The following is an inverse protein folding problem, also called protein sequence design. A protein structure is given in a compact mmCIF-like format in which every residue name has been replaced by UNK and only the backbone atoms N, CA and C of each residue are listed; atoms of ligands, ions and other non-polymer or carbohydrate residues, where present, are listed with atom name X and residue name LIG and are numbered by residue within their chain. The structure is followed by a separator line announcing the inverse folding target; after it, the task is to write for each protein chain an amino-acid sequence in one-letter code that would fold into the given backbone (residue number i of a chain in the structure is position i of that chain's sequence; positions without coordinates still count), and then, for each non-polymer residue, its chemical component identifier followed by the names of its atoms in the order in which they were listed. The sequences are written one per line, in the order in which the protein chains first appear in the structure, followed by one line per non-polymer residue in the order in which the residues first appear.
data_IF_346229449454
#
_entry.id   IF_346229449454
#
_cell.length_a   1.000
_cell.length_b   1.000
_cell.length_c   1.000
_cell.angle_alpha   90.00
_cell.angle_beta   90.00
_cell.angle_gamma   90.00
#
_symmetry.space_group_name_H-M   'P 1'
#
loop_
_entity.id
_entity.type
_entity.pdbx_description
1 polymer ?
#
# COMPACT_ATOMS: atom_id res chain seq x y z
N UNK A 1 -22.63 -25.88 15.70
CA UNK A 1 -23.15 -27.10 15.31
C UNK A 1 -23.10 -28.78 16.00
N UNK A 2 -21.82 -29.19 16.16
CA UNK A 2 -21.88 -30.14 16.53
C UNK A 2 -21.84 -30.23 17.84
N UNK A 3 -21.87 -29.33 18.81
CA UNK A 3 -22.10 -29.37 20.38
C UNK A 3 -23.44 -29.54 20.64
N UNK A 4 -24.16 -29.27 19.56
CA UNK A 4 -25.90 -29.31 19.69
C UNK A 4 -26.35 -31.01 19.46
N UNK A 5 -25.38 -31.66 18.97
CA UNK A 5 -25.86 -32.91 18.67
C UNK A 5 -25.20 -34.41 19.29
N UNK A 6 -25.89 -35.01 20.32
CA UNK A 6 -24.79 -35.66 21.39
C UNK A 6 -24.57 -37.17 20.45
N UNK A 7 -24.80 -37.05 19.16
CA UNK A 7 -24.35 -38.54 18.74
C UNK A 7 -23.28 -38.19 17.97
N UNK A 8 -23.04 -36.82 17.58
CA UNK A 8 -21.71 -36.41 16.64
C UNK A 8 -20.28 -36.03 17.94
N UNK A 9 -21.07 -35.37 18.94
CA UNK A 9 -19.88 -35.03 20.00
C UNK A 9 -19.26 -36.34 20.66
N UNK A 10 -19.83 -37.04 21.06
CA UNK A 10 -19.11 -38.49 21.06
C UNK A 10 -18.15 -39.18 20.11
N UNK A 11 -18.20 -38.36 18.79
CA UNK A 11 -17.23 -39.39 18.04
C UNK A 11 -16.21 -38.14 17.62
N UNK A 12 -15.97 -37.14 18.45
CA UNK A 12 -15.20 -36.11 18.17
C UNK A 12 -14.78 -35.84 19.91
N UNK A 13 -12.96 -35.76 19.80
CA UNK A 13 -12.48 -35.12 20.61
C UNK A 13 -12.21 -33.58 20.77
N UNK A 14 -12.80 -32.53 21.26
CA UNK A 14 -12.91 -31.50 21.52
C UNK A 14 -10.82 -31.44 21.51
N UNK A 15 -10.46 -30.05 20.92
CA UNK A 15 -9.42 -30.02 20.80
C UNK A 15 -9.34 -28.33 20.97
N UNK A 16 -8.87 -27.71 22.51
CA UNK A 16 -8.83 -26.60 22.50
C UNK A 16 -7.49 -25.79 22.11
N UNK A 17 -7.74 -24.76 21.52
CA UNK A 17 -6.95 -23.85 21.12
C UNK A 17 -7.28 -22.10 21.77
N UNK A 18 -5.50 -22.26 22.88
CA UNK A 18 -5.72 -21.18 23.33
C UNK A 18 -5.09 -20.02 22.30
N UNK A 19 -5.34 -18.60 22.72
CA UNK A 19 -4.88 -17.69 22.20
C UNK A 19 -2.93 -17.65 22.68
N UNK A 20 -2.67 -17.20 21.21
CA UNK A 20 -0.97 -17.39 21.39
C UNK A 20 -0.57 -15.71 22.35
N UNK A 21 0.27 -15.84 22.94
CA UNK A 21 1.14 -14.57 23.56
C UNK A 21 1.47 -14.04 22.88
N UNK A 22 1.99 -12.39 23.58
CA UNK A 22 2.59 -11.68 22.54
C UNK A 22 3.91 -12.15 21.78
N UNK A 23 4.59 -12.83 22.93
CA UNK A 23 6.01 -13.39 22.40
C UNK A 23 5.84 -14.13 21.07
N UNK A 24 4.74 -15.13 21.11
CA UNK A 24 4.37 -16.02 20.13
C UNK A 24 3.64 -14.98 18.65
N UNK A 25 2.57 -14.52 18.88
CA UNK A 25 2.66 -13.51 17.51
C UNK A 25 3.92 -12.83 16.71
N UNK A 26 4.74 -12.23 17.45
CA UNK A 26 5.45 -11.29 17.25
C UNK A 26 6.49 -12.54 16.22
N UNK A 27 6.27 -13.78 16.42
CA UNK A 27 6.96 -15.12 15.55
C UNK A 27 6.23 -15.09 14.72
N UNK A 28 4.94 -15.31 14.76
CA UNK A 28 4.21 -15.59 13.80
C UNK A 28 4.05 -14.58 12.79
N UNK A 29 4.02 -13.24 13.18
CA UNK A 29 3.61 -12.35 12.35
C UNK A 29 5.65 -12.33 11.72
N UNK A 30 6.67 -12.42 11.79
CA UNK A 30 7.99 -12.59 11.53
C UNK A 30 8.21 -14.06 10.21
N UNK A 31 7.21 -14.54 10.48
CA UNK A 31 6.91 -16.03 9.18
C UNK A 31 6.34 -15.41 9.05
N UNK A 32 5.11 -14.08 8.34
CA UNK A 32 4.26 -14.16 7.47
C UNK A 32 4.65 -12.49 6.96
N UNK A 33 5.89 -12.01 7.48
CA UNK A 33 6.48 -10.69 6.75
C UNK A 33 6.59 -10.50 5.63
N UNK A 34 7.37 -12.01 4.77
CA UNK A 34 7.78 -11.40 3.58
C UNK A 34 6.55 -12.04 2.47
N UNK A 35 5.55 -12.19 2.81
CA UNK A 35 4.12 -12.44 2.16
C UNK A 35 3.59 -11.38 1.98
N UNK A 36 3.35 -10.50 3.31
CA UNK A 36 2.80 -9.08 3.35
C UNK A 36 3.67 -7.63 2.39
N UNK A 37 4.98 -8.13 3.02
CA UNK A 37 6.13 -7.31 2.19
C UNK A 37 5.79 -7.21 0.64
N UNK A 38 5.44 -8.52 -0.19
CA UNK A 38 5.57 -8.77 -1.38
C UNK A 38 3.81 -8.49 -2.07
N UNK A 39 3.19 -8.76 -1.13
CA UNK A 39 1.52 -8.19 -1.61
C UNK A 39 1.48 -6.64 -1.58
N UNK A 40 1.60 -6.10 -0.32
CA UNK A 40 1.62 -4.52 -0.51
C UNK A 40 2.87 -4.22 -1.13
N UNK A 41 3.99 -4.57 -1.48
CA UNK A 41 4.96 -3.98 -1.99
C UNK A 41 5.63 -2.63 -1.18
N UNK A 42 6.02 -2.59 0.28
CA UNK A 42 6.34 -2.06 1.21
C UNK A 42 6.90 -2.94 1.70
N UNK A 43 8.21 -2.23 2.67
CA UNK A 43 9.49 -2.92 3.65
C UNK A 43 8.87 -2.70 4.85
N UNK A 44 9.15 -3.94 6.01
CA UNK A 44 8.20 -3.88 7.35
C UNK A 44 9.84 -4.19 8.21
N UNK A 45 9.72 -3.34 9.13
CA UNK A 45 10.53 -3.43 9.82
C UNK A 45 9.81 -4.15 11.30
N UNK A 46 11.38 -4.62 11.61
CA UNK A 46 11.03 -5.77 12.78
C UNK A 46 10.10 -5.24 13.91
N UNK A 47 10.78 -3.93 14.43
CA UNK A 47 10.16 -2.68 15.65
C UNK A 47 8.82 -2.47 15.24
N UNK A 48 7.93 -2.56 13.98
CA UNK A 48 6.57 -2.75 13.48
C UNK A 48 5.82 -3.96 13.82
N UNK A 49 6.92 -4.64 13.72
CA UNK A 49 5.72 -6.46 13.83
C UNK A 49 5.53 -6.46 15.68
N UNK A 50 6.52 -5.88 16.07
CA UNK A 50 6.48 -5.85 17.67
C UNK A 50 5.66 -4.96 18.58
N UNK A 51 5.55 -3.85 17.57
CA UNK A 51 4.36 -2.59 17.96
C UNK A 51 3.42 -3.14 17.51
N UNK A 52 3.08 -4.41 16.63
CA UNK A 52 1.80 -4.34 16.04
C UNK A 52 1.22 -5.26 16.62
N UNK A 53 1.88 -6.39 17.38
CA UNK A 53 1.92 -7.22 18.46
C UNK A 53 0.96 -6.67 20.07
N UNK A 54 1.98 -5.76 20.48
CA UNK A 54 2.13 -5.19 21.81
C UNK A 54 0.63 -4.24 21.64
N UNK A 55 0.89 -3.53 20.48
CA UNK A 55 -0.24 -2.45 20.80
C UNK A 55 -1.82 -3.16 20.71
N UNK A 56 -1.96 -3.85 19.51
CA UNK A 56 -3.12 -4.79 19.43
C UNK A 56 -3.68 -5.26 20.60
N UNK A 57 -2.42 -5.93 21.19
CA UNK A 57 -3.16 -6.54 22.40
C UNK A 57 -3.34 -5.49 23.85
N UNK A 58 -2.64 -4.75 23.86
CA UNK A 58 -3.34 -3.63 24.74
C UNK A 58 -4.44 -2.54 24.88
N UNK A 59 -4.80 -2.21 23.16
CA UNK A 59 -5.68 -1.48 22.40
C UNK A 59 -6.95 -2.00 22.21
N UNK A 60 -7.07 -3.11 21.22
CA UNK A 60 -7.70 -3.96 20.83
C UNK A 60 -8.18 -5.03 21.76
N UNK A 61 -9.31 -4.96 22.45
CA UNK A 61 -9.87 -5.69 23.25
C UNK A 61 -11.09 -6.68 23.09
N UNK A 62 -11.18 -6.51 21.55
CA UNK A 62 -12.90 -7.30 21.09
C UNK A 62 -12.61 -8.23 20.33
N UNK A 63 -10.93 -8.14 19.96
CA UNK A 63 -10.43 -9.49 19.23
C UNK A 63 -9.21 -10.29 19.77
N UNK A 64 -8.74 -11.17 18.99
CA UNK A 64 -7.77 -12.21 19.82
C UNK A 64 -6.79 -12.08 18.78
N UNK A 65 -5.72 -12.03 19.42
CA UNK A 65 -4.26 -12.48 19.22
C UNK A 65 -4.26 -14.27 18.10
N UNK A 66 -3.75 -14.00 17.36
CA UNK A 66 -3.02 -13.22 16.61
C UNK A 66 -3.27 -12.37 15.54
N UNK A 67 -4.94 -12.42 15.40
CA UNK A 67 -5.25 -11.75 14.05
C UNK A 67 -5.40 -10.20 13.98
N UNK A 68 -5.72 -10.05 15.33
CA UNK A 68 -5.86 -8.53 15.72
C UNK A 68 -4.28 -7.81 15.64
N UNK A 69 -3.51 -8.13 15.46
CA UNK A 69 -1.92 -7.87 15.10
C UNK A 69 -1.84 -7.97 13.50
N UNK A 70 -2.23 -9.09 12.97
CA UNK A 70 -2.23 -9.39 11.32
C UNK A 70 -2.81 -8.35 10.70
N UNK A 71 -4.06 -8.19 11.01
CA UNK A 71 -5.15 -6.73 10.89
C UNK A 71 -4.32 -5.21 10.90
N UNK A 72 -3.79 -5.17 11.66
CA UNK A 72 -3.30 -4.03 12.31
C UNK A 72 -1.75 -3.72 10.84
N UNK A 73 -1.52 -5.04 10.97
CA UNK A 73 0.28 -5.08 9.94
C UNK A 73 -0.38 -4.74 8.51
N UNK A 74 -1.49 -5.13 7.80
CA UNK A 74 -2.19 -5.67 6.99
C UNK A 74 -2.11 -3.89 6.64
N UNK A 75 -3.42 -3.48 7.39
CA UNK A 75 -3.94 -2.04 7.65
C UNK A 75 -3.03 -1.21 6.87
N UNK A 76 -1.94 -0.76 8.34
CA UNK A 76 -0.51 0.10 8.28
C UNK A 76 -0.53 -0.38 6.46
N UNK A 77 0.28 -1.78 6.03
CA UNK A 77 0.68 -1.89 4.81
C UNK A 77 0.15 -0.78 3.43
N UNK A 78 -1.51 -1.00 3.66
CA UNK A 78 -2.37 -0.60 2.91
C UNK A 78 -2.26 0.92 2.73
N UNK A 79 -1.75 1.37 3.79
CA UNK A 79 -2.74 3.19 3.91
C UNK A 79 -0.70 3.16 3.22
N UNK A 80 0.63 2.62 3.89
CA UNK A 80 1.61 3.35 2.99
C UNK A 80 1.43 3.07 1.57
N UNK A 81 1.21 1.73 0.98
CA UNK A 81 0.84 1.33 -0.79
C UNK A 81 0.12 3.13 -1.01
N UNK A 82 -1.35 2.85 -0.27
CA UNK A 82 -2.21 4.10 -0.82
C UNK A 82 -1.51 5.64 -1.09
N UNK A 83 -0.53 6.04 0.29
CA UNK A 83 0.61 7.01 0.08
C UNK A 83 1.47 7.14 -0.73
N UNK A 84 2.31 5.96 -1.15
CA UNK A 84 3.63 5.38 -2.08
C UNK A 84 2.43 5.82 -3.77
N UNK A 85 1.06 5.30 -4.07
CA UNK A 85 0.72 5.41 -5.30
C UNK A 85 0.10 6.95 -5.45
N UNK A 86 -0.50 7.70 -4.48
CA UNK A 86 -0.93 9.25 -4.80
C UNK A 86 0.11 10.04 -4.88
N UNK A 87 -0.39 10.95 -5.79
CA UNK A 87 0.60 12.27 -6.59
C UNK A 87 1.29 13.01 -4.93
N UNK A 88 2.34 13.42 -4.86
CA UNK A 88 2.96 14.63 -4.00
C UNK A 88 2.03 15.47 -3.81
N UNK A 89 2.27 16.58 -3.07
CA UNK A 89 0.83 17.45 -2.85
C UNK A 89 1.46 18.38 -3.23
N UNK A 90 2.90 18.46 -3.89
CA UNK A 90 3.46 19.87 -4.06
C UNK A 90 2.84 19.73 -5.33
N UNK A 91 3.12 18.21 -5.90
CA UNK A 91 2.77 18.37 -7.37
C UNK A 91 0.74 18.38 -7.54
N UNK A 92 0.29 18.17 -6.35
CA UNK A 92 -1.44 18.54 -6.51
C UNK A 92 -1.56 20.19 -6.41
N UNK A 93 -1.15 20.88 -5.66
CA UNK A 93 -0.90 22.19 -5.91
C UNK A 93 -0.66 23.20 -7.49
N UNK A 94 0.20 22.46 -7.38
CA UNK A 94 0.95 23.09 -8.74
C UNK A 94 -0.72 22.86 -10.15
N UNK A 95 -1.00 21.28 -10.02
CA UNK A 95 -2.28 20.96 -10.72
C UNK A 95 -3.22 21.75 -10.47
N UNK A 96 -3.71 22.42 -9.29
CA UNK A 96 -4.85 23.14 -9.06
C UNK A 96 -4.73 24.64 -9.34
N UNK A 97 -3.48 25.18 -8.68
CA UNK A 97 -2.94 26.37 -9.81
C UNK A 97 -3.15 26.69 -11.37
N UNK A 98 -2.77 25.60 -11.86
CA UNK A 98 -2.50 25.37 -13.46
C UNK A 98 -3.99 25.70 -14.04
N UNK A 99 -4.90 24.15 -13.36
CA UNK A 99 -6.19 24.92 -13.43
C UNK A 99 -6.99 25.52 -13.10
N UNK A 100 -6.62 26.59 -12.21
CA UNK A 100 -7.34 27.87 -11.88
C UNK A 100 -6.68 29.09 -13.21
N UNK A 101 -5.64 28.79 -13.56
CA UNK A 101 -4.88 29.91 -14.55
C UNK A 101 -5.78 29.65 -15.92
N UNK A 102 -6.03 28.31 -15.87
CA UNK A 102 -6.33 28.07 -17.23
C UNK A 102 -7.96 28.21 -17.25
N UNK A 103 -8.43 28.64 -16.38
CA UNK A 103 -10.44 29.06 -16.09
C UNK A 103 -9.91 30.05 -16.24
N UNK A 104 -9.19 30.89 -15.86
CA UNK A 104 -9.17 32.76 -16.22
C UNK A 104 -8.49 32.76 -17.43
N UNK A 105 -7.43 31.77 -18.44
CA UNK A 105 -7.35 32.13 -19.47
C UNK A 105 -8.67 31.89 -20.81
N UNK A 106 -9.08 31.35 -20.54
CA UNK A 106 -10.72 31.02 -21.48
C UNK A 106 -11.19 32.12 -20.64
N UNK A 107 -11.35 33.19 -19.90
CA UNK A 107 -12.34 33.92 -19.39
C UNK A 107 -11.53 35.32 -20.25
N UNK A 108 -10.64 35.33 -20.05
CA UNK A 108 -9.87 36.72 -20.59
C UNK A 108 -10.05 36.63 -22.21
N UNK A 109 -9.77 35.47 -22.92
CA UNK A 109 -9.62 35.40 -24.54
C UNK A 109 -10.95 35.62 -25.07
N UNK A 110 -11.97 35.91 -23.79
CA UNK A 110 -13.24 36.06 -24.59
C UNK A 110 -13.48 38.09 -24.63
N UNK A 111 -12.52 38.72 -24.18
CA UNK A 111 -12.41 40.24 -23.68
C UNK A 111 -11.50 40.20 -24.66
N UNK A 112 -11.60 42.03 -25.29
CA UNK A 112 -11.10 42.48 -26.17
C UNK A 112 -10.44 44.10 -25.54
N UNK A 113 -10.50 44.77 -24.28
CA UNK A 113 -10.13 45.43 -23.48
C UNK A 113 -8.34 45.18 -23.92
N UNK A 114 -7.58 46.57 -23.78
CA UNK A 114 -6.26 46.32 -23.68
C UNK A 114 -5.56 45.73 -22.23
N UNK A 115 -6.47 45.97 -21.54
CA UNK A 115 -5.91 45.27 -19.79
C UNK A 115 -6.14 44.03 -19.72
N UNK A 116 -7.04 43.41 -19.91
CA UNK A 116 -7.52 42.04 -19.88
C UNK A 116 -5.94 41.18 -21.37
N UNK A 117 -6.02 42.14 -22.15
CA UNK A 117 -5.08 41.48 -23.40
C UNK A 117 -3.17 41.30 -22.80
N UNK A 118 -3.11 42.47 -21.62
CA UNK A 118 -2.21 42.67 -21.10
C UNK A 118 -2.10 41.21 -19.94
N UNK A 119 -2.71 41.27 -18.78
CA UNK A 119 -2.95 40.23 -18.02
C UNK A 119 -2.94 38.41 -19.09
N UNK A 120 -3.53 38.93 -20.02
CA UNK A 120 -3.41 37.20 -21.08
C UNK A 120 -2.16 36.86 -21.31
N UNK A 121 -1.75 37.89 -21.82
CA UNK A 121 0.18 37.69 -21.98
C UNK A 121 0.93 37.10 -20.72
N UNK A 122 0.46 38.14 -19.16
CA UNK A 122 1.32 37.35 -18.30
C UNK A 122 0.90 36.16 -17.51
N UNK A 123 -0.21 35.89 -17.74
CA UNK A 123 -0.70 34.74 -17.26
C UNK A 123 -0.36 32.89 -18.13
N UNK A 124 -0.59 33.84 -19.75
CA UNK A 124 0.24 32.73 -20.27
C UNK A 124 1.73 32.38 -19.73
N UNK A 125 2.49 33.15 -19.94
CA UNK A 125 3.80 33.04 -19.21
C UNK A 125 4.03 32.26 -18.51
N UNK A 126 2.80 32.62 -16.76
CA UNK A 126 3.10 32.15 -15.88
C UNK A 126 2.55 30.67 -15.97
N UNK A 127 1.62 30.40 -16.21
CA UNK A 127 0.98 28.87 -17.18
C UNK A 127 2.27 28.33 -17.78
N UNK A 128 2.97 28.45 -18.39
CA UNK A 128 4.04 27.67 -19.03
C UNK A 128 4.63 27.62 -18.22
N UNK A 129 5.45 28.46 -17.52
CA UNK A 129 6.37 28.20 -16.45
C UNK A 129 5.71 27.11 -15.38
N UNK A 130 4.55 27.42 -15.34
CA UNK A 130 4.19 26.19 -13.92
C UNK A 130 3.43 24.41 -14.43
N UNK A 131 3.63 24.40 -16.14
CA UNK A 131 3.02 23.46 -16.72
C UNK A 131 5.06 22.89 -16.93
N UNK A 132 5.94 23.32 -17.34
CA UNK A 132 6.98 23.20 -17.30
C UNK A 132 7.38 22.42 -15.68
N UNK A 133 7.40 23.52 -15.40
CA UNK A 133 7.81 22.82 -13.65
C UNK A 133 6.60 21.53 -13.47
N UNK A 134 5.84 21.38 -13.51
CA UNK A 134 4.30 19.80 -13.37
C UNK A 134 5.26 18.63 -14.23
N UNK A 135 5.51 19.25 -15.48
CA UNK A 135 5.96 17.95 -16.24
C UNK A 135 7.30 17.71 -15.79
N UNK A 136 8.27 18.57 -15.39
CA UNK A 136 9.36 17.81 -14.81
C UNK A 136 8.84 16.83 -13.34
N UNK A 137 8.39 17.48 -12.72
CA UNK A 137 8.12 16.48 -11.34
C UNK A 137 7.34 15.24 -11.72
N UNK A 138 6.40 15.63 -12.81
CA UNK A 138 5.64 14.85 -12.90
C UNK A 138 6.79 13.37 -13.89
N UNK A 139 7.48 13.48 -14.56
CA UNK A 139 8.58 12.50 -15.18
C UNK A 139 9.48 12.04 -14.53
N UNK A 140 9.80 12.43 -13.13
CA UNK A 140 10.83 11.95 -12.08
C UNK A 140 9.81 11.37 -11.29
N UNK A 141 8.66 11.66 -11.08
CA UNK A 141 7.66 10.51 -9.85
C UNK A 141 7.20 9.55 -10.78
N UNK A 142 7.19 9.35 -11.96
CA UNK A 142 7.15 8.25 -12.68
C UNK A 142 8.03 7.50 -13.27
N UNK A 143 9.10 8.15 -12.98
CA UNK A 143 10.26 6.96 -13.26
C UNK A 143 10.25 6.74 -11.92
N UNK A 144 10.30 7.14 -10.87
CA UNK A 144 10.39 6.41 -9.63
C UNK A 144 9.27 5.58 -8.88
N UNK A 145 8.19 5.94 -9.66
CA UNK A 145 7.10 4.85 -9.53
C UNK A 145 6.89 3.85 -10.02
N UNK A 146 7.76 4.02 -11.91
CA UNK A 146 7.92 2.99 -12.21
C UNK A 146 9.20 1.69 -12.04
N UNK A 147 10.15 2.46 -11.14
CA UNK A 147 11.65 1.78 -10.60
C UNK A 147 11.04 1.07 -9.30
N UNK A 148 10.21 1.37 -8.82
CA UNK A 148 9.66 0.62 -7.48
C UNK A 148 8.59 -0.07 -7.53
N UNK A 149 7.86 -0.17 -9.11
CA UNK A 149 7.06 -1.33 -9.46
C UNK A 149 7.74 -2.45 -10.47
N UNK A 150 8.90 -2.24 -10.90
CA UNK A 150 9.77 -3.27 -11.25
C UNK A 150 10.72 -4.06 -10.07
N UNK A 151 10.80 -3.41 -8.83
CA UNK A 151 11.75 -4.04 -7.68
C UNK A 151 10.38 -5.51 -7.52
N UNK A 152 9.21 -4.64 -7.31
CA UNK A 152 7.63 -5.47 -6.83
C UNK A 152 7.62 -6.32 -7.36
N UNK A 153 7.24 -6.55 -9.24
CA UNK A 153 7.43 -7.55 -10.04
C UNK A 153 8.95 -8.44 -9.70
N UNK A 154 9.80 -8.03 -9.76
CA UNK A 154 10.66 -8.62 -9.28
C UNK A 154 10.30 -9.85 -8.07
N UNK A 155 10.02 -9.15 -7.05
CA UNK A 155 9.98 -9.88 -5.76
C UNK A 155 8.75 -11.19 -5.80
N UNK A 156 7.61 -10.89 -6.46
CA UNK A 156 6.99 -11.65 -6.84
C UNK A 156 7.10 -12.62 -7.47
N UNK A 157 7.60 -12.47 -8.62
CA UNK A 157 8.77 -13.84 -9.44
C UNK A 157 9.48 -14.44 -8.36
N UNK A 158 10.14 -14.01 -7.71
CA UNK A 158 10.89 -14.47 -6.74
C UNK A 158 10.31 -15.53 -5.51
N UNK A 159 9.53 -15.25 -4.75
CA UNK A 159 8.38 -15.83 -4.00
C UNK A 159 7.46 -16.79 -4.97
N UNK A 160 7.33 -16.82 -6.36
CA UNK A 160 6.30 -17.54 -6.95
C UNK A 160 7.47 -19.25 -7.71
N UNK A 161 8.49 -18.15 -7.39
CA UNK A 161 9.76 -19.19 -8.11
C UNK A 161 10.20 -20.39 -6.70
N UNK A 162 10.00 -19.93 -5.69
CA UNK A 162 10.21 -20.27 -4.61
C UNK A 162 9.54 -21.37 -3.66
N UNK A 163 7.53 -21.12 -3.92
CA UNK A 163 6.68 -21.57 -4.03
C UNK A 163 6.51 -22.92 -4.72
N UNK A 164 6.90 -22.96 -5.88
CA UNK A 164 7.01 -23.69 -7.05
C UNK A 164 8.59 -24.94 -6.87
N UNK A 165 9.14 -24.38 -6.65
CA UNK A 165 10.66 -24.86 -5.81
C UNK A 165 9.89 -25.88 -4.90
N UNK A 166 9.32 -25.75 -3.56
CA UNK A 166 8.48 -26.07 -2.57
C UNK A 166 7.73 -27.30 -3.25
N UNK A 167 6.95 -26.89 -3.71
CA UNK A 167 6.09 -27.66 -4.82
C UNK A 167 6.63 -29.19 -4.79
N UNK A 168 7.33 -28.76 -6.28
CA UNK A 168 8.07 -30.22 -6.84
C UNK A 168 9.05 -30.23 -5.32
N UNK A 169 9.53 -30.05 -4.79
CA UNK A 169 10.35 -30.73 -3.33
C UNK A 169 9.27 -31.67 -2.80
N UNK A 170 7.88 -30.87 -2.68
CA UNK A 170 7.20 -32.02 -1.74
C UNK A 170 6.28 -32.89 -2.81
N UNK A 171 6.54 -32.95 -4.25
CA UNK A 171 6.24 -33.64 -5.26
C UNK A 171 7.68 -34.82 -5.49
N UNK A 172 8.51 -34.83 -5.07
CA UNK A 172 9.75 -35.25 -5.81
C UNK A 172 10.09 -35.50 -7.18
N UNK A 173 9.53 -34.26 -7.58
CA UNK A 173 9.71 -33.89 -8.92
C UNK A 173 11.05 -33.25 -9.22
N UNK A 174 12.56 -33.37 -9.44
CA UNK A 174 13.79 -33.15 -9.20
C UNK A 174 13.99 -32.65 -10.62
N UNK A 175 13.39 -32.96 -11.55
CA UNK A 175 13.31 -32.07 -13.01
C UNK A 175 12.61 -30.51 -13.20
N UNK A 176 12.31 -30.27 -12.08
CA UNK A 176 11.32 -28.80 -12.39
C UNK A 176 12.35 -28.14 -11.99
#
# INVERSE_FOLDING_TARGET
YIEKDPALERRFQPVQVDEPTVEDTISILRGLKERYEVFHGVKINDSALIAAATLSDRYITDRFLPDKAIDLVDEACAMIKTEMDSMPSEMDDLAHRITQLQIEQVSLKKETDALSQSRLKDLEKELAELQDKFRSMKAKWENEKNAIGKVQTLREQIEQTNADIEKAQREYDLNK
#
